data_IF_114582957798
#
_entry.id   IF_114582957798
#
_cell.length_a   1.000
_cell.length_b   1.000
_cell.length_c   1.000
_cell.angle_alpha   90.00
_cell.angle_beta   90.00
_cell.angle_gamma   90.00
#
_symmetry.space_group_name_H-M   'P 1'
#
loop_
_entity.id
_entity.type
_entity.pdbx_description
1 polymer ?
#
# COMPACT_ATOMS: atom_id res chain seq x y z
N UNK A 1 8.30 20.76 5.36
CA UNK A 1 8.31 20.64 3.48
C UNK A 1 7.08 20.26 3.03
N UNK A 2 6.51 21.00 2.04
CA UNK A 2 5.40 21.12 1.58
C UNK A 2 5.48 19.54 1.09
N UNK A 3 4.78 18.08 0.58
CA UNK A 3 5.25 17.06 0.42
C UNK A 3 5.15 16.67 -1.16
N UNK A 4 5.66 16.00 -1.86
CA UNK A 4 5.71 16.41 -3.20
C UNK A 4 3.90 16.39 -3.84
N UNK A 5 4.16 17.18 -4.96
CA UNK A 5 2.85 17.62 -5.49
C UNK A 5 2.16 16.35 -6.09
N UNK A 6 0.71 15.82 -5.95
CA UNK A 6 0.40 15.14 -6.79
C UNK A 6 -0.14 15.03 -8.19
N UNK A 7 0.44 16.25 -8.30
CA UNK A 7 -0.02 16.70 -9.41
C UNK A 7 0.85 16.79 -10.72
N UNK A 8 1.91 16.02 -10.49
CA UNK A 8 3.34 15.84 -11.22
C UNK A 8 2.86 14.60 -11.32
N UNK A 9 3.96 14.03 -13.03
CA UNK A 9 3.61 12.52 -13.13
C UNK A 9 4.70 11.95 -12.08
N UNK A 10 5.89 12.47 -11.23
CA UNK A 10 6.66 11.96 -10.13
C UNK A 10 5.81 11.76 -9.29
N UNK A 11 4.99 12.77 -8.26
CA UNK A 11 3.98 12.93 -7.41
C UNK A 11 2.88 11.60 -7.42
N UNK A 12 2.57 11.38 -8.82
CA UNK A 12 1.47 10.51 -9.34
C UNK A 12 1.96 9.48 -8.94
N UNK A 13 2.95 8.86 -9.44
CA UNK A 13 3.33 7.47 -9.19
C UNK A 13 3.82 7.30 -7.61
N UNK A 14 4.87 8.22 -6.83
CA UNK A 14 4.78 7.60 -5.71
C UNK A 14 3.80 8.00 -4.99
N UNK A 15 2.71 8.47 -5.23
CA UNK A 15 1.53 8.00 -4.72
C UNK A 15 0.83 6.53 -5.09
N UNK A 16 0.72 6.23 -6.35
CA UNK A 16 0.37 4.92 -6.42
C UNK A 16 1.00 3.67 -6.10
N UNK A 17 2.19 3.85 -6.17
CA UNK A 17 3.24 3.13 -4.86
C UNK A 17 2.90 2.82 -3.64
N UNK A 18 2.58 3.94 -3.42
CA UNK A 18 2.36 4.13 -1.69
C UNK A 18 0.73 3.49 -1.52
N UNK A 19 0.04 4.14 -2.20
CA UNK A 19 -1.37 3.33 -2.03
C UNK A 19 -1.03 1.20 -2.64
N UNK A 20 -0.62 1.33 -3.68
CA UNK A 20 -0.54 -0.06 -3.61
C UNK A 20 0.26 -0.70 -2.21
N UNK A 21 1.45 -0.36 -1.96
CA UNK A 21 1.61 -0.59 -0.70
C UNK A 21 0.85 -0.92 0.53
N UNK A 22 0.13 -0.17 0.85
CA UNK A 22 -1.20 0.07 1.69
C UNK A 22 -2.38 -1.11 1.82
N UNK A 23 -2.59 -1.21 -0.01
CA UNK A 23 -3.73 -2.42 -0.42
C UNK A 23 -3.20 -3.29 -0.32
N UNK A 24 -1.65 -3.77 -0.24
CA UNK A 24 -1.00 -5.05 -0.09
C UNK A 24 -1.16 -5.51 1.60
N UNK A 25 -0.56 -4.65 1.91
CA UNK A 25 -0.72 -4.75 3.44
C UNK A 25 -1.90 -5.02 4.19
N UNK A 26 -3.35 -4.55 3.64
CA UNK A 26 -4.91 -4.38 4.34
C UNK A 26 -4.94 -5.79 3.90
N UNK A 27 -4.62 -6.12 2.62
CA UNK A 27 -4.84 -7.62 1.92
C UNK A 27 -4.45 -8.78 2.87
N UNK A 28 -3.40 -8.63 3.28
CA UNK A 28 -2.21 -9.29 4.19
C UNK A 28 -2.76 -9.17 5.47
N UNK A 29 -2.76 -8.17 6.43
CA UNK A 29 -3.67 -7.78 7.49
C UNK A 29 -5.51 -8.90 7.58
N UNK A 30 -6.11 -8.71 6.37
CA UNK A 30 -7.36 -9.80 6.16
C UNK A 30 -7.17 -11.06 5.98
N UNK A 31 -6.21 -11.37 5.33
CA UNK A 31 -5.80 -12.67 5.28
C UNK A 31 -5.56 -13.54 6.84
N UNK A 32 -4.68 -13.03 7.14
CA UNK A 32 -3.98 -13.65 8.43
C UNK A 32 -5.38 -13.61 9.72
N UNK A 33 -5.93 -12.04 9.90
CA UNK A 33 -6.89 -12.00 10.89
C UNK A 33 -8.35 -12.87 10.69
N UNK A 34 -9.03 -12.59 9.64
CA UNK A 34 -10.36 -13.42 9.01
C UNK A 34 -10.37 -14.39 8.40
N UNK A 35 -9.48 -15.16 7.17
CA UNK A 35 -9.53 -15.91 6.89
C UNK A 35 -8.57 -17.60 7.15
N UNK A 36 -7.46 -16.83 8.33
CA UNK A 36 -6.52 -17.88 8.79
C UNK A 36 -5.47 -18.48 7.88
N UNK A 37 -4.77 -17.59 7.38
CA UNK A 37 -4.07 -17.80 6.13
C UNK A 37 -3.06 -17.62 7.02
N UNK A 38 -1.65 -18.60 6.38
CA UNK A 38 -0.75 -18.05 7.53
C UNK A 38 0.11 -17.89 6.18
N UNK A 39 1.18 -16.53 6.78
CA UNK A 39 1.85 -16.13 6.22
C UNK A 39 3.29 -17.32 6.11
N UNK A 40 3.84 -18.05 5.03
CA UNK A 40 5.11 -18.42 5.23
C UNK A 40 6.20 -17.72 5.48
N UNK A 41 7.00 -18.18 6.14
CA UNK A 41 8.68 -17.34 6.62
C UNK A 41 9.49 -17.25 5.53
#
# INVERSE_FOLDING_TARGET
MPGPSIYTPEGTFAFMLTALGLALVAAIVYLVVFTGATIPP
#
